data_IF_390824176758
#
_entry.id   IF_390824176758
#
_cell.length_a   1.000
_cell.length_b   1.000
_cell.length_c   1.000
_cell.angle_alpha   90.00
_cell.angle_beta   90.00
_cell.angle_gamma   90.00
#
_symmetry.space_group_name_H-M   'P 1'
#
loop_
_entity.id
_entity.type
_entity.pdbx_description
1 polymer ?
#
# COMPACT_ATOMS: atom_id res chain seq x y z
N UNK A 1 15.53 -7.75 22.61
CA UNK A 1 16.15 -7.34 21.97
C UNK A 1 15.67 -7.72 20.47
N UNK A 2 16.45 -6.81 19.48
CA UNK A 2 16.15 -6.82 17.82
C UNK A 2 17.47 -6.39 17.42
N UNK A 3 17.86 -7.50 16.24
CA UNK A 3 19.14 -7.61 15.56
C UNK A 3 18.08 -7.48 14.18
N UNK A 4 19.35 -6.20 13.61
CA UNK A 4 19.26 -6.81 11.82
C UNK A 4 20.19 -7.19 11.58
N UNK A 5 19.65 -8.05 10.35
CA UNK A 5 20.13 -9.26 9.00
C UNK A 5 20.60 -8.36 7.69
N UNK A 6 21.54 -8.13 7.51
CA UNK A 6 21.76 -7.78 6.13
C UNK A 6 21.50 -9.02 4.82
N UNK A 7 20.92 -9.07 4.16
CA UNK A 7 20.58 -10.03 3.03
C UNK A 7 20.77 -9.13 1.73
N UNK A 8 21.18 -10.77 0.84
CA UNK A 8 21.26 -10.45 -0.64
C UNK A 8 19.74 -9.66 -0.87
N UNK A 9 19.72 -8.53 -1.95
CA UNK A 9 18.50 -8.15 -2.37
C UNK A 9 17.50 -9.57 -3.28
N UNK A 10 16.22 -9.33 -3.21
CA UNK A 10 15.04 -10.31 -3.08
C UNK A 10 15.53 -11.61 -2.05
N UNK A 11 16.14 -11.84 -1.68
CA UNK A 11 16.43 -13.04 -1.39
C UNK A 11 15.71 -13.26 0.38
N UNK A 12 15.48 -12.17 0.79
CA UNK A 12 15.34 -11.98 2.63
C UNK A 12 14.32 -12.75 3.19
N UNK A 13 13.30 -13.16 1.80
CA UNK A 13 12.08 -14.34 1.99
C UNK A 13 12.92 -15.73 2.47
N UNK A 14 13.66 -16.18 1.30
CA UNK A 14 14.48 -17.30 1.05
C UNK A 14 14.84 -17.53 2.73
N UNK A 15 15.89 -16.44 3.48
CA UNK A 15 16.66 -15.81 4.21
C UNK A 15 16.04 -15.87 5.44
N UNK A 16 14.66 -15.71 5.45
CA UNK A 16 13.67 -16.27 6.21
C UNK A 16 13.58 -17.77 6.63
N UNK A 17 13.01 -18.12 5.40
CA UNK A 17 12.33 -19.87 5.18
C UNK A 17 13.20 -20.11 5.77
N UNK A 18 14.43 -20.43 5.40
CA UNK A 18 15.86 -21.08 5.62
C UNK A 18 16.12 -20.53 7.07
N UNK A 19 16.02 -19.49 7.56
CA UNK A 19 16.70 -19.73 9.24
C UNK A 19 15.43 -20.22 9.85
N UNK A 20 14.27 -19.94 9.80
CA UNK A 20 12.89 -20.39 10.31
C UNK A 20 13.04 -22.05 10.37
N UNK A 21 14.12 -22.66 9.57
CA UNK A 21 14.07 -24.23 8.96
C UNK A 21 15.39 -24.25 10.06
N UNK A 22 16.42 -23.24 9.80
CA UNK A 22 17.35 -23.68 10.29
C UNK A 22 17.58 -23.77 11.94
N UNK A 23 16.92 -22.81 12.65
CA UNK A 23 16.98 -22.32 13.93
C UNK A 23 16.16 -23.36 14.78
N UNK A 24 16.92 -24.27 15.62
CA UNK A 24 16.16 -25.33 16.51
C UNK A 24 15.21 -24.66 17.48
N UNK A 25 13.97 -25.90 17.56
CA UNK A 25 12.61 -25.36 18.33
C UNK A 25 13.07 -24.42 19.66
N UNK A 26 13.59 -25.04 20.62
CA UNK A 26 13.78 -24.26 21.13
C UNK A 26 14.39 -22.75 21.26
N UNK A 27 15.08 -22.36 20.05
CA UNK A 27 15.23 -20.68 20.21
C UNK A 27 13.47 -20.40 18.89
N UNK A 28 13.14 -21.13 18.36
CA UNK A 28 12.18 -20.51 17.86
C UNK A 28 10.83 -19.62 18.94
N UNK A 29 11.25 -20.71 19.77
CA UNK A 29 9.78 -20.13 21.06
C UNK A 29 10.34 -18.21 21.79
N UNK A 30 11.56 -18.39 21.75
CA UNK A 30 12.30 -17.31 21.71
C UNK A 30 12.77 -16.59 20.94
N UNK A 31 12.38 -16.67 19.74
CA UNK A 31 13.12 -16.06 18.90
C UNK A 31 12.23 -15.95 17.52
N UNK A 32 11.75 -14.33 16.95
CA UNK A 32 10.19 -14.24 16.00
C UNK A 32 11.51 -13.62 14.77
N UNK A 33 11.25 -14.22 13.62
CA UNK A 33 12.42 -13.36 12.89
C UNK A 33 11.17 -12.53 11.85
N UNK A 34 11.43 -11.50 11.65
CA UNK A 34 10.46 -10.26 11.20
C UNK A 34 10.78 -9.98 9.81
N UNK A 35 10.65 -10.58 8.25
CA UNK A 35 10.65 -10.11 7.20
C UNK A 35 9.50 -9.10 6.93
N UNK A 36 10.17 -7.51 6.86
CA UNK A 36 9.40 -7.01 6.16
C UNK A 36 9.02 -6.68 4.51
N UNK A 37 8.05 -7.42 4.25
CA UNK A 37 7.79 -7.83 3.32
C UNK A 37 5.91 -6.93 3.27
N UNK A 38 5.51 -6.13 2.02
CA UNK A 38 4.74 -5.88 1.74
C UNK A 38 3.87 -7.02 0.58
N UNK A 39 2.66 -6.92 0.63
CA UNK A 39 2.01 -7.95 -0.38
C UNK A 39 1.15 -6.89 -1.31
N UNK A 40 1.83 -6.70 -2.32
CA UNK A 40 1.37 -5.32 -3.49
C UNK A 40 0.32 -6.62 -4.55
N UNK A 41 -1.46 -6.31 -4.00
CA UNK A 41 -2.13 -6.89 -5.02
C UNK A 41 -2.48 -5.82 -6.50
N UNK A 42 -1.95 -5.90 -7.58
CA UNK A 42 -2.09 -5.19 -8.70
C UNK A 42 -3.45 -5.59 -9.61
N UNK A 43 -4.43 -4.64 -9.49
CA UNK A 43 -5.53 -4.74 -10.77
C UNK A 43 -5.24 -3.44 -11.78
N UNK A 44 -5.38 -4.98 -12.55
CA UNK A 44 -5.01 -4.03 -13.94
C UNK A 44 -6.41 -4.53 -14.74
N UNK A 45 -6.74 -3.81 -15.47
CA UNK A 45 -8.16 -3.76 -16.85
C UNK A 45 -8.02 -5.43 -17.04
N UNK A 46 -9.04 -5.94 -16.37
CA UNK A 46 -9.67 -7.43 -16.14
C UNK A 46 -8.87 -8.19 -15.11
N UNK A 47 -7.58 -8.39 -14.60
CA UNK A 47 -7.05 -9.46 -14.09
C UNK A 47 -6.27 -8.81 -12.76
N UNK A 48 -6.36 -9.45 -11.58
CA UNK A 48 -5.61 -9.93 -10.38
C UNK A 48 -4.68 -10.00 -10.21
N UNK A 49 -3.53 -9.43 -9.81
CA UNK A 49 -1.86 -10.55 -9.64
C UNK A 49 -1.65 -9.71 -8.29
N UNK A 50 -1.39 -11.11 -7.68
CA UNK A 50 -0.38 -11.23 -6.56
C UNK A 50 0.71 -10.77 -6.30
N UNK A 51 1.63 -9.67 -6.07
CA UNK A 51 3.13 -9.68 -6.29
C UNK A 51 3.92 -9.11 -4.93
N UNK A 52 3.99 -10.01 -4.45
CA UNK A 52 5.16 -10.12 -2.77
C UNK A 52 6.65 -8.81 -3.35
N UNK A 53 6.40 -7.58 -2.61
CA UNK A 53 7.59 -6.15 -2.80
C UNK A 53 8.02 -6.56 -1.06
N UNK A 54 9.31 -6.96 -1.11
CA UNK A 54 10.15 -6.69 0.30
C UNK A 54 10.53 -5.08 0.04
N UNK A 55 10.35 -4.01 0.88
CA UNK A 55 9.79 -2.53 1.24
C UNK A 55 11.47 -2.49 1.51
N UNK A 56 11.94 -3.28 2.81
CA UNK A 56 12.87 -3.48 3.53
C UNK A 56 14.40 -3.76 2.31
N UNK A 57 14.58 -3.18 1.45
CA UNK A 57 15.71 -3.30 0.63
C UNK A 57 16.55 -4.04 1.73
N UNK A 58 17.22 -5.41 1.40
CA UNK A 58 17.81 -6.45 1.73
C UNK A 58 18.29 -6.53 3.44
N UNK A 59 16.68 -6.50 4.15
CA UNK A 59 16.92 -6.76 5.60
C UNK A 59 15.94 -7.41 6.18
N UNK A 60 16.04 -8.56 6.90
CA UNK A 60 14.92 -9.41 8.28
C UNK A 60 15.71 -8.74 9.23
N UNK A 61 15.03 -8.67 10.27
CA UNK A 61 15.16 -8.53 11.68
C UNK A 61 15.01 -9.93 12.41
N UNK A 62 15.72 -10.27 13.92
CA UNK A 62 15.28 -11.04 14.66
C UNK A 62 14.91 -10.52 15.84
N UNK A 63 13.99 -10.72 16.34
CA UNK A 63 13.73 -10.28 18.20
C UNK A 63 13.68 -11.52 18.90
N UNK A 64 14.84 -11.51 19.46
CA UNK A 64 15.25 -12.40 20.99
C UNK A 64 14.86 -11.91 21.99
N UNK A 65 13.96 -13.17 22.59
CA UNK A 65 13.38 -12.34 24.06
C UNK A 65 13.93 -12.63 24.82
N UNK A 66 15.15 -13.60 25.14
CA UNK A 66 16.13 -13.73 26.15
C UNK A 66 16.91 -12.19 26.62
N UNK A 67 17.03 -12.82 28.10
CA UNK A 67 17.77 -11.30 29.11
C UNK A 67 18.84 -11.74 28.54
N UNK A 68 19.68 -13.03 28.65
CA UNK A 68 21.18 -13.10 28.68
C UNK A 68 21.82 -12.87 27.45
N UNK A 69 20.87 -13.25 26.12
CA UNK A 69 21.96 -13.12 24.81
C UNK A 69 22.13 -14.50 24.35
N UNK A 70 22.57 -15.66 25.14
CA UNK A 70 22.64 -17.36 24.89
C UNK A 70 22.24 -17.33 23.41
N UNK A 71 20.80 -16.86 23.07
CA UNK A 71 20.03 -17.57 21.74
C UNK A 71 21.50 -16.57 20.81
N UNK A 72 21.23 -15.35 20.84
CA UNK A 72 22.16 -14.32 19.59
C UNK A 72 22.88 -15.12 19.30
N UNK A 73 24.07 -16.01 19.92
CA UNK A 73 25.39 -16.29 19.57
C UNK A 73 25.01 -17.79 18.38
N UNK A 74 23.91 -18.60 19.30
CA UNK A 74 23.33 -19.78 17.90
C UNK A 74 22.76 -19.14 17.13
N UNK A 75 21.87 -18.37 16.93
CA UNK A 75 21.25 -17.76 16.09
C UNK A 75 22.67 -16.82 14.80
N UNK A 76 23.65 -16.39 15.56
CA UNK A 76 24.80 -15.75 14.54
C UNK A 76 25.79 -16.73 13.88
N UNK A 77 25.70 -17.74 14.63
CA UNK A 77 26.22 -18.42 14.03
C UNK A 77 25.40 -19.34 13.12
N UNK A 78 24.49 -20.32 12.75
CA UNK A 78 23.28 -20.37 12.09
C UNK A 78 23.66 -19.42 10.88
N UNK A 79 23.00 -17.98 11.17
CA UNK A 79 22.82 -16.81 10.16
C UNK A 79 24.52 -16.99 9.26
N UNK A 80 25.58 -17.07 9.79
CA UNK A 80 26.94 -17.11 9.09
C UNK A 80 26.78 -18.11 7.79
N UNK A 81 26.17 -19.31 7.98
CA UNK A 81 26.00 -20.30 7.45
C UNK A 81 25.00 -20.17 6.35
N UNK A 82 24.07 -19.21 6.20
CA UNK A 82 23.11 -18.52 5.23
C UNK A 82 23.61 -18.30 3.88
N UNK A 83 23.49 -18.88 2.64
CA UNK A 83 24.16 -18.11 1.20
C UNK A 83 23.31 -16.90 0.97
N UNK A 84 22.54 -16.24 1.51
CA UNK A 84 21.77 -15.29 1.21
C UNK A 84 21.90 -13.86 2.06
N UNK A 85 22.74 -14.32 3.61
CA UNK A 85 23.18 -13.80 4.36
C UNK A 85 24.43 -13.19 4.30
N UNK A 86 24.30 -11.27 4.41
CA UNK A 86 25.67 -11.02 3.87
C UNK A 86 26.23 -10.48 5.18
N UNK A 87 25.38 -10.11 6.03
CA UNK A 87 26.10 -9.36 7.23
C UNK A 87 24.93 -9.24 8.41
N UNK A 88 25.10 -9.57 9.90
CA UNK A 88 24.83 -9.96 11.15
C UNK A 88 24.84 -8.28 11.65
N UNK A 89 24.04 -7.45 12.12
CA UNK A 89 24.05 -6.53 12.87
C UNK A 89 24.72 -6.89 14.62
N UNK A 90 25.88 -7.20 15.40
CA UNK A 90 25.92 -7.19 16.84
C UNK A 90 24.99 -6.17 17.69
N UNK A 91 24.64 -4.48 17.31
CA UNK A 91 24.31 -3.77 17.87
C UNK A 91 22.74 -4.15 18.19
N UNK A 92 22.23 -4.69 18.88
CA UNK A 92 20.54 -4.54 19.35
C UNK A 92 20.05 -3.03 18.51
N UNK A 93 19.16 -3.27 18.53
CA UNK A 93 18.04 -1.71 17.64
C UNK A 93 16.97 -1.58 18.89
N UNK A 94 17.48 -0.09 19.57
CA UNK A 94 15.78 -0.12 20.38
C UNK A 94 14.66 -0.25 19.89
N UNK A 95 13.95 -1.24 20.83
CA UNK A 95 12.23 -1.25 20.36
C UNK A 95 11.57 -0.21 20.10
N UNK A 96 11.99 0.75 20.63
CA UNK A 96 10.79 2.00 20.36
C UNK A 96 11.72 2.51 18.96
N UNK A 97 13.00 2.40 18.31
CA UNK A 97 13.39 2.81 17.32
C UNK A 97 12.92 1.76 16.27
N UNK A 98 12.81 0.62 16.61
CA UNK A 98 12.32 -0.48 15.39
C UNK A 98 10.46 -0.64 15.32
N UNK A 99 9.84 0.06 16.50
CA UNK A 99 8.41 0.21 15.88
C UNK A 99 8.69 1.25 15.63
N UNK A 100 9.34 2.68 16.06
CA UNK A 100 9.13 3.90 14.85
C UNK A 100 9.34 3.85 13.32
N UNK A 101 10.55 3.20 12.96
CA UNK A 101 10.84 2.55 11.86
C UNK A 101 9.86 1.96 10.78
N UNK A 102 9.41 0.43 11.36
CA UNK A 102 8.31 -0.27 11.05
C UNK A 102 7.17 0.46 11.20
N UNK A 103 6.95 1.66 11.77
CA UNK A 103 5.59 2.94 11.67
C UNK A 103 5.84 3.56 10.72
N UNK A 104 6.85 3.91 10.73
CA UNK A 104 7.74 4.79 9.47
C UNK A 104 6.98 4.10 7.82
N UNK A 105 7.75 3.03 7.91
CA UNK A 105 7.39 2.12 6.79
C UNK A 105 5.91 2.13 6.61
N UNK A 106 4.80 2.10 7.56
CA UNK A 106 3.73 1.83 7.65
C UNK A 106 3.33 0.42 7.07
N UNK A 107 4.39 -0.35 8.29
CA UNK A 107 4.25 -1.57 8.18
C UNK A 107 4.20 -1.97 9.99
N UNK A 108 2.52 -3.14 9.20
CA UNK A 108 2.66 -4.31 10.23
C UNK A 108 2.77 -5.31 10.27
N UNK A 109 3.24 -6.33 10.76
CA UNK A 109 3.77 -8.15 10.20
C UNK A 109 2.38 -8.45 9.27
N UNK A 110 2.78 -8.25 7.68
CA UNK A 110 1.76 -8.93 6.90
C UNK A 110 0.69 -7.68 6.29
N UNK A 111 1.00 -6.47 6.27
CA UNK A 111 0.29 -5.39 5.37
C UNK A 111 0.54 -5.77 3.82
N UNK A 112 -0.99 -5.97 3.45
CA UNK A 112 -0.91 -5.82 2.09
C UNK A 112 -1.41 -4.27 1.68
N UNK A 113 -0.78 -4.17 0.29
CA UNK A 113 -0.94 -2.70 -0.68
C UNK A 113 -1.87 -2.86 -1.49
N UNK A 114 -2.47 -2.44 -2.16
CA UNK A 114 -2.96 -2.50 -3.74
C UNK A 114 -2.42 -1.58 -4.66
N UNK A 115 -2.17 -2.07 -5.80
CA UNK A 115 -1.70 -1.52 -6.80
C UNK A 115 -2.74 -1.02 -8.08
N UNK A 116 -2.94 -0.24 -8.71
CA UNK A 116 -4.32 -0.05 -9.98
C UNK A 116 -3.81 0.66 -11.16
N UNK A 117 -3.61 -0.16 -11.77
CA UNK A 117 -3.44 0.20 -12.93
C UNK A 117 -4.70 1.07 -14.10
N UNK A 118 -4.55 1.98 -13.80
CA UNK A 118 -5.42 2.57 -15.11
C UNK A 118 -4.92 2.72 -16.54
N UNK A 119 -5.61 2.51 -17.58
CA UNK A 119 -5.39 4.15 -18.88
C UNK A 119 -6.08 4.82 -18.50
N UNK A 120 -4.88 6.36 -18.89
CA UNK A 120 -5.29 7.65 -18.70
C UNK A 120 -5.61 7.94 -19.92
N UNK A 121 -7.00 8.48 -20.20
CA UNK A 121 -7.07 8.85 -21.16
C UNK A 121 -6.92 10.40 -20.77
N UNK A 122 -6.23 11.55 -21.07
CA UNK A 122 -6.03 12.87 -20.81
C UNK A 122 -7.14 13.25 -20.79
N UNK A 123 -7.47 15.02 -19.62
CA UNK A 123 -8.03 15.54 -19.01
C UNK A 123 -8.23 16.99 -20.15
N UNK A 124 -8.35 16.82 -21.04
CA UNK A 124 -8.24 18.09 -22.22
C UNK A 124 -10.16 18.25 -22.31
N UNK A 125 -10.96 17.20 -21.95
CA UNK A 125 -11.83 17.38 -22.05
C UNK A 125 -12.95 18.09 -20.60
N UNK A 126 -12.98 17.78 -20.21
CA UNK A 126 -13.24 17.95 -18.28
C UNK A 126 -13.22 19.83 -18.18
N UNK A 127 -12.16 20.06 -18.56
CA UNK A 127 -11.68 21.47 -18.37
C UNK A 127 -13.02 22.34 -19.91
N UNK A 128 -12.97 21.29 -20.87
CA UNK A 128 -13.58 22.10 -21.68
C UNK A 128 -15.21 22.15 -21.80
N UNK A 129 -15.54 20.98 -21.02
CA UNK A 129 -17.14 20.84 -20.61
C UNK A 129 -17.47 21.91 -19.18
N UNK A 130 -16.65 21.59 -18.42
CA UNK A 130 -16.82 23.67 -17.03
C UNK A 130 -16.68 24.08 -18.31
N UNK A 131 -16.09 24.73 -18.94
CA UNK A 131 -16.47 26.16 -19.90
C UNK A 131 -17.57 25.77 -20.39
N UNK A 132 -18.40 24.95 -21.04
CA UNK A 132 -19.43 24.71 -21.79
C UNK A 132 -20.43 24.68 -20.96
N UNK A 133 -20.40 24.33 -19.55
CA UNK A 133 -21.61 24.34 -18.35
C UNK A 133 -21.61 26.06 -17.97
N UNK A 134 -20.52 26.92 -17.64
CA UNK A 134 -20.77 28.17 -17.67
C UNK A 134 -20.92 29.24 -19.12
N UNK A 135 -21.45 28.18 -19.72
CA UNK A 135 -22.08 28.98 -21.30
C UNK A 135 -23.25 28.40 -21.62
N UNK A 136 -23.76 27.45 -21.19
CA UNK A 136 -24.90 27.43 -21.26
C UNK A 136 -26.07 28.02 -21.49
N UNK A 137 -26.63 28.26 -22.15
CA UNK A 137 -27.92 29.90 -22.68
C UNK A 137 -29.27 29.08 -21.99
N UNK A 138 -29.61 28.25 -21.35
CA UNK A 138 -30.81 27.33 -21.35
C UNK A 138 -30.68 26.44 -19.96
N UNK A 139 -31.79 26.26 -18.53
CA UNK A 139 -31.34 25.01 -17.59
C UNK A 139 -31.47 24.01 -18.39
N UNK A 140 -32.03 23.64 -19.35
CA UNK A 140 -32.49 22.07 -19.61
C UNK A 140 -30.68 22.23 -20.25
N UNK A 141 -30.20 22.55 -21.12
CA UNK A 141 -28.96 22.26 -21.47
C UNK A 141 -27.73 22.09 -20.33
N UNK A 142 -28.24 22.78 -19.28
CA UNK A 142 -27.00 23.02 -18.46
C UNK A 142 -26.98 21.84 -17.59
N UNK A 143 -28.28 21.31 -16.79
CA UNK A 143 -28.50 20.26 -17.06
C UNK A 143 -27.93 18.90 -17.18
N UNK A 144 -28.24 18.71 -19.00
CA UNK A 144 -27.98 17.83 -19.75
C UNK A 144 -25.92 17.73 -19.80
N UNK A 145 -25.32 18.74 -19.82
CA UNK A 145 -24.14 19.27 -19.66
C UNK A 145 -23.22 19.02 -18.47
N UNK A 146 -24.18 18.98 -17.01
CA UNK A 146 -24.06 18.50 -16.24
C UNK A 146 -24.22 16.93 -15.70
N UNK A 147 -24.69 16.63 -16.18
CA UNK A 147 -25.39 15.02 -16.16
C UNK A 147 -24.19 14.09 -17.17
N UNK A 148 -23.76 14.70 -17.99
CA UNK A 148 -22.54 14.51 -18.55
C UNK A 148 -21.41 14.52 -18.10
N UNK A 149 -21.35 15.30 -17.74
CA UNK A 149 -20.17 15.94 -16.45
C UNK A 149 -19.69 15.02 -15.55
N UNK A 150 -21.20 14.65 -15.21
CA UNK A 150 -20.97 13.26 -13.57
C UNK A 150 -20.85 12.28 -13.98
N UNK A 151 -21.33 11.43 -15.24
CA UNK A 151 -20.78 10.82 -16.17
C UNK A 151 -19.37 10.51 -16.75
N UNK A 152 -18.40 11.69 -16.69
CA UNK A 152 -17.43 11.83 -16.94
C UNK A 152 -16.62 12.54 -15.75
N UNK A 153 -16.87 12.64 -14.19
CA UNK A 153 -16.28 12.84 -13.34
C UNK A 153 -16.41 10.87 -13.04
N UNK A 154 -16.94 10.72 -13.05
CA UNK A 154 -16.75 9.26 -13.05
C UNK A 154 -15.26 8.07 -13.45
N UNK A 155 -15.01 8.86 -14.72
CA UNK A 155 -13.89 8.38 -15.05
C UNK A 155 -12.49 8.10 -14.55
N UNK A 156 -11.46 7.12 -14.90
CA UNK A 156 -10.30 6.99 -13.75
C UNK A 156 -9.92 8.12 -13.83
N UNK A 157 -8.99 9.36 -14.89
CA UNK A 157 -8.48 10.25 -14.90
C UNK A 157 -8.72 11.26 -13.85
N UNK A 158 -10.27 11.41 -13.61
CA UNK A 158 -10.58 12.71 -13.08
C UNK A 158 -10.65 12.14 -11.27
N UNK A 159 -11.19 10.76 -11.09
CA UNK A 159 -11.05 10.50 -9.74
C UNK A 159 -9.27 10.07 -8.95
N UNK A 160 -8.40 9.65 -9.70
CA UNK A 160 -6.82 9.94 -9.32
C UNK A 160 -6.65 11.36 -9.19
N UNK A 161 -6.96 12.46 -10.13
CA UNK A 161 -7.12 13.69 -9.88
C UNK A 161 -7.50 13.89 -8.28
N UNK A 162 -8.74 13.54 -7.99
CA UNK A 162 -9.12 13.53 -6.87
C UNK A 162 -9.03 13.16 -5.74
N UNK A 163 -7.94 11.89 -5.99
CA UNK A 163 -6.94 11.01 -4.88
C UNK A 163 -5.89 11.94 -4.59
N UNK A 164 -4.91 12.31 -6.03
CA UNK A 164 -4.00 13.05 -5.36
C UNK A 164 -4.61 14.52 -4.73
N UNK A 165 -5.03 14.82 -4.82
CA UNK A 165 -5.47 16.17 -3.68
C UNK A 165 -5.76 15.81 -2.40
N UNK A 166 -6.31 14.67 -2.37
CA UNK A 166 -6.89 14.57 -0.79
C UNK A 166 -5.53 13.82 -0.20
N UNK A 167 -4.81 13.03 -0.99
CA UNK A 167 -3.02 12.93 -0.03
C UNK A 167 -2.94 14.19 0.10
N UNK A 168 -2.39 15.00 -0.76
CA UNK A 168 -1.56 16.16 -0.59
C UNK A 168 -2.17 16.62 0.61
N UNK A 169 -3.45 16.68 0.60
CA UNK A 169 -4.26 17.59 1.82
C UNK A 169 -3.96 17.27 3.09
N UNK A 170 -3.94 15.69 3.14
CA UNK A 170 -3.74 14.38 4.29
C UNK A 170 -1.98 14.43 5.08
N UNK A 171 -1.39 14.77 3.56
CA UNK A 171 -0.22 15.14 3.93
C UNK A 171 0.27 16.05 5.14
N UNK A 172 -0.12 17.35 4.76
CA UNK A 172 -0.37 18.58 5.58
C UNK A 172 -0.66 18.20 7.15
N UNK A 173 -1.75 17.22 7.82
CA UNK A 173 -2.14 16.86 8.80
C UNK A 173 -1.19 15.44 9.33
N UNK A 174 0.16 15.27 8.74
CA UNK A 174 0.46 13.71 9.01
C UNK A 174 0.19 12.19 9.30
N UNK A 175 -1.06 12.36 8.86
CA UNK A 175 -2.01 11.20 8.58
C UNK A 175 -0.93 9.89 7.75
N UNK A 176 -0.79 9.07 8.80
CA UNK A 176 0.08 7.87 8.07
C UNK A 176 -0.30 6.78 7.01
N UNK A 177 -2.12 7.12 7.12
CA UNK A 177 -2.79 6.37 6.38
C UNK A 177 -2.72 6.86 4.79
N UNK A 178 -2.80 7.99 4.80
CA UNK A 178 -3.04 8.91 3.38
C UNK A 178 -1.47 8.87 2.96
N UNK A 179 -0.26 8.98 3.75
CA UNK A 179 1.08 8.89 3.21
C UNK A 179 1.23 7.16 2.81
N UNK A 180 0.60 6.50 2.60
CA UNK A 180 0.73 5.27 1.65
C UNK A 180 0.04 5.28 0.45
N UNK A 181 -1.00 5.95 0.55
CA UNK A 181 -1.57 6.81 -0.86
C UNK A 181 -0.74 7.03 -1.89
N UNK A 182 -0.28 6.36 -3.17
CA UNK A 182 0.84 7.10 -3.99
C UNK A 182 0.01 6.68 -5.14
N UNK A 183 -0.11 8.12 -6.15
CA UNK A 183 -0.43 8.28 -7.39
C UNK A 183 0.83 8.72 -8.63
N UNK A 184 1.44 7.39 -9.16
CA UNK A 184 1.81 8.11 -10.11
C UNK A 184 1.64 8.05 -11.24
N UNK A 185 1.39 8.92 -12.68
CA UNK A 185 1.33 9.55 -13.89
C UNK A 185 2.42 9.44 -14.81
N UNK A 186 2.23 8.40 -15.40
CA UNK A 186 2.84 8.19 -16.53
C UNK A 186 1.92 8.99 -18.13
N UNK A 187 2.37 9.32 -18.98
CA UNK A 187 1.70 9.56 -20.51
C UNK A 187 0.73 9.05 -20.89
N UNK A 188 0.51 7.28 -20.52
CA UNK A 188 -0.20 6.57 -20.90
C UNK A 188 -1.24 5.65 -19.80
N UNK A 189 -0.19 5.81 -18.76
CA UNK A 189 -1.66 5.12 -17.52
C UNK A 189 -0.97 5.95 -16.07
N UNK A 190 -2.12 5.75 -15.34
CA UNK A 190 -1.70 5.96 -14.15
C UNK A 190 -1.65 4.77 -13.45
N UNK A 191 -1.18 4.87 -12.28
CA UNK A 191 -0.88 4.32 -11.17
C UNK A 191 -1.25 4.76 -9.56
N UNK A 192 -2.36 4.28 -8.81
CA UNK A 192 -2.62 4.19 -7.68
C UNK A 192 -2.59 3.19 -6.58
N UNK A 193 -1.42 3.42 -5.54
CA UNK A 193 -1.46 2.92 -4.70
C UNK A 193 -2.13 2.60 -3.52
N UNK A 194 -2.90 1.99 -2.59
CA UNK A 194 -3.76 2.28 -1.37
C UNK A 194 -3.59 1.02 -0.50
N UNK A 195 -3.21 1.02 0.60
CA UNK A 195 -3.41 0.43 1.64
C UNK A 195 -4.95 -0.58 1.51
N UNK A 196 -4.64 -2.22 2.09
CA UNK A 196 -5.63 -3.01 1.35
C UNK A 196 -7.04 -2.51 2.61
N UNK A 197 -6.68 -1.75 3.81
CA UNK A 197 -7.87 -1.87 4.27
C UNK A 197 -8.46 -0.57 3.87
N UNK A 198 -7.95 0.36 2.81
CA UNK A 198 -8.81 1.17 2.14
C UNK A 198 -9.77 0.77 1.18
N UNK A 199 -8.90 -0.52 0.86
CA UNK A 199 -9.64 -1.35 -0.27
C UNK A 199 -11.08 -2.00 0.25
N UNK A 200 -10.85 -2.85 1.82
CA UNK A 200 -11.60 -3.56 2.06
C UNK A 200 -12.99 -2.17 2.51
N UNK A 201 -12.49 -1.57 3.05
CA UNK A 201 -13.82 -0.35 2.97
C UNK A 201 -14.75 -0.33 1.50
N UNK A 202 -13.31 0.37 0.82
CA UNK A 202 -14.44 0.35 -0.31
C UNK A 202 -15.00 -0.47 -0.97
N UNK A 203 -14.25 -1.73 -0.88
CA UNK A 203 -15.27 -3.04 -1.41
C UNK A 203 -16.47 -2.95 -0.44
N UNK A 204 -16.48 -2.51 0.86
CA UNK A 204 -17.75 -3.12 1.89
C UNK A 204 -19.18 -1.88 1.28
N UNK A 205 -18.79 -0.44 0.88
CA UNK A 205 -19.66 0.65 0.38
C UNK A 205 -20.13 0.36 -0.35
N UNK A 206 -19.45 -0.46 -1.94
CA UNK A 206 -20.01 -0.72 -2.71
C UNK A 206 -20.90 -2.15 -2.90
N UNK A 207 -20.59 -3.17 -1.81
CA UNK A 207 -21.44 -4.26 -1.14
C UNK A 207 -23.01 -3.74 -0.67
N UNK A 208 -22.79 -3.01 -0.04
CA UNK A 208 -23.84 -1.94 0.61
C UNK A 208 -25.17 -1.12 -0.23
N UNK A 209 -24.36 -0.95 -1.92
CA UNK A 209 -24.97 -0.52 -3.21
C UNK A 209 -25.05 -1.59 -4.20
N UNK A 210 -25.23 -2.78 -3.54
CA UNK A 210 -25.69 -3.97 -4.57
C UNK A 210 -24.68 -4.07 -5.71
N UNK A 211 -23.61 -3.90 -5.71
CA UNK A 211 -22.17 -3.73 -6.98
C UNK A 211 -21.53 -5.23 -6.74
N UNK A 212 -21.46 -5.78 -7.76
CA UNK A 212 -20.91 -7.20 -7.81
C UNK A 212 -19.58 -7.14 -7.57
N UNK A 213 -18.80 -7.97 -7.28
CA UNK A 213 -17.35 -7.74 -7.19
C UNK A 213 -17.01 -7.89 -8.10
N UNK A 214 -17.77 -8.28 -9.75
CA UNK A 214 -16.72 -8.61 -10.77
C UNK A 214 -16.99 -7.14 -11.61
N UNK A 215 -17.91 -6.46 -11.15
CA UNK A 215 -17.56 -4.72 -11.57
C UNK A 215 -16.64 -4.24 -10.93
N UNK A 216 -16.27 -4.94 -9.73
CA UNK A 216 -15.35 -3.71 -9.27
C UNK A 216 -13.91 -4.28 -8.88
N UNK A 217 -13.95 -4.99 -10.13
CA UNK A 217 -12.24 -5.69 -10.44
C UNK A 217 -12.09 -4.34 -11.64
N UNK A 218 -13.10 -3.88 -12.49
CA UNK A 218 -12.71 -2.65 -12.91
C UNK A 218 -12.14 -1.33 -12.69
N UNK A 219 -11.18 -0.72 -12.51
CA UNK A 219 -10.37 0.46 -11.97
C UNK A 219 -11.43 1.66 -12.49
N UNK A 220 -12.21 1.90 -13.12
CA UNK A 220 -13.25 2.64 -13.41
C UNK A 220 -14.53 2.83 -12.51
N UNK A 221 -14.58 1.52 -11.81
CA UNK A 221 -15.88 1.45 -10.80
C UNK A 221 -14.90 1.40 -9.39
N UNK A 222 -14.10 0.77 -9.33
CA UNK A 222 -13.30 0.46 -7.84
C UNK A 222 -12.66 2.23 -7.60
N UNK A 223 -12.17 2.92 -8.60
CA UNK A 223 -11.78 4.22 -8.25
C UNK A 223 -12.69 4.86 -7.34
N UNK A 224 -13.76 5.46 -7.71
CA UNK A 224 -14.94 6.35 -7.44
C UNK A 224 -14.71 5.95 -5.75
N UNK A 225 -14.83 4.59 -5.06
CA UNK A 225 -15.80 4.08 -3.80
C UNK A 225 -14.44 4.05 -3.20
N UNK A 226 -12.88 4.23 -3.58
CA UNK A 226 -11.89 4.50 -2.65
C UNK A 226 -12.03 5.82 -2.76
N UNK A 227 -11.90 6.51 -3.21
CA UNK A 227 -11.94 8.13 -3.27
C UNK A 227 -12.81 8.70 -2.02
N UNK A 228 -14.13 8.25 -1.88
CA UNK A 228 -15.02 8.27 -1.25
C UNK A 228 -15.07 7.65 0.55
N UNK A 229 -13.57 6.15 0.59
CA UNK A 229 -13.45 6.32 1.82
C UNK A 229 -12.17 7.15 2.01
N UNK A 230 -11.56 7.69 1.21
CA UNK A 230 -10.62 8.27 1.50
C UNK A 230 -11.41 9.51 2.23
N UNK A 231 -12.09 10.46 1.38
CA UNK A 231 -12.55 11.44 1.87
C UNK A 231 -13.31 11.25 3.00
N UNK A 232 -13.95 10.62 3.41
CA UNK A 232 -14.34 10.04 5.05
C UNK A 232 -13.78 10.11 6.20
N UNK A 233 -12.74 9.20 5.72
CA UNK A 233 -11.61 9.20 6.94
C UNK A 233 -10.81 10.43 6.91
N UNK A 234 -10.62 11.75 6.01
CA UNK A 234 -10.17 13.12 5.90
C UNK A 234 -11.07 13.64 7.14
N UNK A 235 -12.63 13.09 6.60
CA UNK A 235 -13.68 14.07 7.44
C UNK A 235 -13.60 13.59 8.90
N UNK A 236 -14.19 12.53 9.08
CA UNK A 236 -14.41 12.11 11.19
C UNK A 236 -13.33 13.04 11.79
N UNK A 237 -12.03 13.43 11.38
CA UNK A 237 -11.22 14.01 12.13
C UNK A 237 -11.22 15.50 12.38
N UNK A 238 -11.65 16.11 11.79
CA UNK A 238 -12.45 17.67 11.87
C UNK A 238 -13.35 17.50 12.77
#
# INVERSE_FOLDING_TARGET
MIYAIYCKTGSEMKAKELLEQLIPDRIQEKATIICPSSTTICIKDHRRSKRIRNMAYNYIYIQIKDSDGSSFNEVYEICRGIPYINKIFDRSIPEQEFNRFMKRLGMTINEAEVLIETNYSYDKKTKRYLNQINQALTPEERSQMESNLEEEMERPSCVIEQSERLIKVAKKSDNSKFQRVYVHRSKKKGLVQVPYEILNKALQVAKQENITVSQLEKPKVLLPYINRVLEKELMTQQ
#
